data_IF_733798558164
#
_entry.id   IF_733798558164
#
_cell.length_a   1.000
_cell.length_b   1.000
_cell.length_c   1.000
_cell.angle_alpha   90.00
_cell.angle_beta   90.00
_cell.angle_gamma   90.00
#
_symmetry.space_group_name_H-M   'P 1'
#
loop_
_entity.id
_entity.type
_entity.pdbx_description
1 polymer ?
#
# COMPACT_ATOMS: atom_id res chain seq x y z
N UNK A 1 -14.46 -10.95 -7.26
CA UNK A 1 -14.51 -9.85 -7.50
C UNK A 1 -15.61 -8.87 -6.87
N UNK A 2 -14.99 -7.87 -6.68
CA UNK A 2 -15.95 -6.23 -5.61
C UNK A 2 -16.84 -5.52 -5.89
N UNK A 3 -18.09 -6.85 -7.23
CA UNK A 3 -18.94 -5.42 -7.41
C UNK A 3 -19.83 -5.36 -6.36
N UNK A 4 -20.46 -3.68 -6.46
CA UNK A 4 -21.09 -2.71 -5.57
C UNK A 4 -20.21 -2.42 -4.64
N UNK A 5 -19.39 -2.62 -4.18
CA UNK A 5 -18.38 -1.95 -3.23
C UNK A 5 -17.75 -0.97 -3.84
N UNK A 6 -17.49 -0.61 -4.92
CA UNK A 6 -17.52 0.70 -5.71
C UNK A 6 -18.48 1.91 -5.19
N UNK A 7 -19.88 1.26 -5.55
CA UNK A 7 -20.95 2.41 -5.41
C UNK A 7 -21.12 2.51 -3.97
N UNK A 8 -20.54 2.10 -2.94
CA UNK A 8 -20.97 1.80 -1.54
C UNK A 8 -19.81 2.91 -1.25
N UNK A 9 -18.74 2.23 -1.41
CA UNK A 9 -17.55 3.59 -1.09
C UNK A 9 -17.64 4.88 -1.65
N UNK A 10 -17.88 4.95 -2.85
CA UNK A 10 -18.27 6.25 -3.11
C UNK A 10 -19.71 6.69 -2.46
N UNK A 11 -20.88 6.42 -1.75
CA UNK A 11 -21.59 7.10 -1.37
C UNK A 11 -21.10 7.31 -0.10
N UNK A 12 -20.41 6.42 0.59
CA UNK A 12 -19.42 6.52 2.44
C UNK A 12 -18.52 7.97 2.04
N UNK A 13 -17.79 8.37 0.65
CA UNK A 13 -16.67 9.02 0.48
C UNK A 13 -17.52 10.47 0.04
N UNK A 14 -18.37 10.62 -0.51
CA UNK A 14 -19.32 11.44 -0.69
C UNK A 14 -19.85 12.77 0.19
N UNK A 15 -20.08 11.74 1.06
CA UNK A 15 -20.15 11.99 2.83
C UNK A 15 -19.83 12.38 4.07
N UNK A 16 -18.43 12.01 3.48
CA UNK A 16 -17.17 12.13 4.54
C UNK A 16 -16.99 10.85 5.62
N UNK A 17 -17.85 9.93 5.16
CA UNK A 17 -17.89 8.61 6.46
C UNK A 17 -16.51 7.74 5.97
N UNK A 18 -15.03 8.30 6.22
CA UNK A 18 -13.74 7.63 5.76
C UNK A 18 -13.86 6.72 6.48
N UNK A 19 -13.62 6.46 7.66
CA UNK A 19 -13.59 5.46 8.99
C UNK A 19 -14.37 4.06 8.05
N UNK A 20 -15.77 4.54 8.14
CA UNK A 20 -16.54 3.33 7.70
C UNK A 20 -16.45 2.65 5.91
N UNK A 21 -15.63 3.55 5.44
CA UNK A 21 -15.11 3.03 4.08
C UNK A 21 -13.84 2.29 4.51
N UNK A 22 -12.59 2.30 5.56
CA UNK A 22 -11.84 1.48 5.96
C UNK A 22 -12.35 0.21 6.16
N UNK A 23 -13.17 0.23 7.11
CA UNK A 23 -14.17 -1.03 7.57
C UNK A 23 -14.36 -2.03 6.43
N UNK A 24 -14.63 -1.46 5.60
CA UNK A 24 -15.37 -2.03 3.77
C UNK A 24 -13.47 -2.67 3.31
N UNK A 25 -12.60 -1.96 3.42
CA UNK A 25 -11.75 -2.60 2.64
C UNK A 25 -10.93 -4.14 3.44
N UNK A 26 -11.44 -5.62 3.06
CA UNK A 26 -10.81 -6.53 3.40
C UNK A 26 -9.05 -6.70 3.21
N UNK A 27 -8.30 -7.67 3.82
CA UNK A 27 -6.79 -8.01 3.30
C UNK A 27 -7.02 -8.46 1.97
N UNK A 28 -7.69 -8.87 1.35
CA UNK A 28 -7.54 -9.29 0.19
C UNK A 28 -7.77 -8.59 -0.91
N UNK A 29 -8.49 -7.50 -0.73
CA UNK A 29 -8.66 -5.84 -1.55
C UNK A 29 -7.47 -5.32 -0.78
N UNK A 30 -6.76 -5.05 0.00
CA UNK A 30 -5.67 -4.64 0.30
C UNK A 30 -4.17 -5.20 -0.50
N UNK A 31 -4.02 -6.80 -0.56
CA UNK A 31 -3.22 -7.19 -1.07
C UNK A 31 -3.25 -7.18 -2.71
N UNK A 32 -4.18 -6.84 -3.37
CA UNK A 32 -4.65 -7.13 -4.08
C UNK A 32 -4.27 -5.53 -5.40
N UNK A 33 -4.29 -4.42 -4.12
CA UNK A 33 -3.91 -2.69 -4.65
C UNK A 33 -2.14 -2.71 -4.11
N UNK A 34 -2.41 -2.84 -3.18
CA UNK A 34 -1.46 -2.70 -2.21
C UNK A 34 0.08 -3.35 -1.92
N UNK A 35 1.25 -3.36 -1.68
CA UNK A 35 2.07 -3.89 -0.74
C UNK A 35 2.19 -4.04 0.09
N UNK A 36 1.77 -4.87 1.06
CA UNK A 36 1.32 -5.02 2.63
C UNK A 36 2.61 -6.11 3.15
N UNK A 37 3.29 -5.63 3.99
CA UNK A 37 4.92 -6.13 4.25
C UNK A 37 4.96 -6.13 5.66
N UNK A 38 6.03 -6.64 6.74
CA UNK A 38 6.55 -6.03 7.81
C UNK A 38 7.82 -5.48 6.98
N UNK A 39 8.30 -4.14 8.22
CA UNK A 39 9.82 -3.69 6.92
C UNK A 39 10.59 -3.87 6.81
N UNK A 40 10.99 -5.02 7.02
CA UNK A 40 12.12 -5.92 7.04
C UNK A 40 12.51 -6.58 5.89
N UNK A 41 10.80 -6.56 5.20
CA UNK A 41 10.48 -7.70 4.10
C UNK A 41 9.58 -6.72 2.91
N UNK A 42 9.68 -5.17 3.27
CA UNK A 42 9.04 -4.47 2.35
C UNK A 42 9.57 -4.15 0.77
N UNK A 43 10.58 -3.95 1.16
CA UNK A 43 11.38 -3.33 0.05
C UNK A 43 11.31 -5.05 -1.12
N UNK A 44 12.10 -6.27 -0.38
CA UNK A 44 11.97 -7.46 -1.64
C UNK A 44 10.64 -7.52 -2.17
N UNK A 45 9.42 -7.40 -1.44
CA UNK A 45 8.13 -7.64 -1.81
C UNK A 45 7.73 -6.55 -2.77
N UNK A 46 8.67 -5.39 -2.97
CA UNK A 46 8.64 -4.17 -3.47
C UNK A 46 9.01 -4.47 -4.93
N UNK A 47 10.52 -5.18 -5.31
CA UNK A 47 10.75 -5.25 -6.11
C UNK A 47 9.93 -6.76 -6.74
N UNK A 48 9.49 -7.66 -5.91
CA UNK A 48 8.94 -8.65 -6.69
C UNK A 48 7.84 -8.26 -7.30
N UNK A 49 6.94 -7.38 -7.15
CA UNK A 49 5.63 -6.54 -7.58
C UNK A 49 5.79 -5.83 -8.72
N UNK A 50 7.16 -5.24 -8.52
CA UNK A 50 6.97 -3.94 -9.42
C UNK A 50 8.98 -4.01 -10.37
N UNK A 51 9.79 -4.85 -10.16
CA UNK A 51 10.78 -4.68 -10.53
C UNK A 51 11.20 -4.86 -11.85
N UNK A 52 9.99 -5.27 -12.84
CA UNK A 52 10.27 -5.32 -13.75
C UNK A 52 9.64 -4.41 -14.75
N UNK A 53 8.70 -3.53 -14.09
CA UNK A 53 7.31 -2.54 -14.49
C UNK A 53 7.99 -1.33 -14.40
N UNK A 54 8.56 -0.81 -12.98
CA UNK A 54 9.06 0.29 -13.32
C UNK A 54 10.19 0.81 -12.99
N UNK A 55 11.10 2.06 -12.98
CA UNK A 55 12.68 2.23 -12.89
C UNK A 55 12.44 3.03 -11.70
N UNK A 56 11.85 3.54 -11.06
CA UNK A 56 11.46 4.17 -9.92
C UNK A 56 10.30 4.10 -9.10
N UNK A 57 10.53 4.26 -8.01
CA UNK A 57 9.40 4.05 -6.80
C UNK A 57 9.68 5.37 -5.82
N UNK A 58 8.52 6.18 -5.53
CA UNK A 58 8.74 7.08 -4.66
C UNK A 58 8.00 6.46 -2.88
N UNK A 59 8.64 6.78 -2.13
CA UNK A 59 7.93 6.15 -0.79
C UNK A 59 7.35 7.55 -0.25
N UNK A 60 6.10 7.71 -0.14
CA UNK A 60 5.24 8.62 0.39
C UNK A 60 4.91 8.42 1.61
N UNK A 61 5.72 8.59 2.71
CA UNK A 61 5.13 8.98 4.04
C UNK A 61 4.28 9.95 4.60
N UNK A 62 3.33 9.55 5.45
CA UNK A 62 2.49 10.97 5.59
C UNK A 62 3.58 11.69 7.09
N UNK A 63 3.94 10.45 7.85
CA UNK A 63 4.98 10.48 8.55
C UNK A 63 6.37 10.67 8.44
N UNK A 64 7.07 10.55 9.56
CA UNK A 64 8.57 10.72 9.60
C UNK A 64 9.05 8.94 9.66
N UNK A 65 9.69 8.42 8.83
CA UNK A 65 10.03 6.81 8.76
C UNK A 65 11.40 7.14 9.39
N UNK A 66 11.27 5.89 10.59
CA UNK A 66 12.51 5.70 10.82
C UNK A 66 13.48 5.39 10.13
N UNK A 67 14.93 6.22 10.82
CA UNK A 67 16.02 6.01 9.78
C UNK A 67 16.29 4.01 9.73
N UNK A 68 16.06 3.54 10.19
CA UNK A 68 16.72 2.53 10.12
C UNK A 68 16.22 1.76 9.13
N UNK A 69 14.71 1.51 9.50
CA UNK A 69 13.89 1.17 8.00
C UNK A 69 13.69 1.67 6.88
N UNK A 70 13.64 3.03 6.72
CA UNK A 70 14.15 3.71 5.67
C UNK A 70 15.32 2.88 4.98
N UNK A 71 16.51 3.22 5.89
CA UNK A 71 17.91 2.17 5.17
C UNK A 71 17.75 0.77 4.73
N UNK A 72 16.97 0.30 5.26
CA UNK A 72 16.93 -1.15 4.64
C UNK A 72 15.81 -1.12 3.75
N UNK A 73 14.44 -0.42 3.64
CA UNK A 73 13.93 -0.71 2.55
C UNK A 73 14.83 0.13 1.21
N UNK A 74 15.38 0.66 1.64
CA UNK A 74 16.42 1.29 0.40
C UNK A 74 17.67 0.72 -0.13
N UNK A 75 17.92 -0.07 0.59
CA UNK A 75 19.07 -1.51 0.83
C UNK A 75 18.76 -2.27 -0.27
N UNK A 76 17.52 -3.37 0.11
CA UNK A 76 16.88 -3.97 -0.43
C UNK A 76 16.16 -3.92 -1.74
N UNK A 77 16.11 -2.04 -2.22
CA UNK A 77 15.37 -2.10 -3.61
C UNK A 77 17.23 -1.89 -4.62
N UNK A 78 17.79 -1.91 -3.86
CA UNK A 78 18.82 -1.36 -4.92
C UNK A 78 19.66 -2.45 -5.70
N UNK A 79 19.36 -3.90 -5.02
CA UNK A 79 19.74 -5.45 -5.08
C UNK A 79 21.27 -5.26 -4.52
#
# INVERSE_FOLDING_TARGET
GWSGLSERLHDLSTRGAWEEMGDLIDDEMLEAFAVVAEPDEVGRRLLQRYGGLVTRLGLYTPYLLDDETRRRIVSDLRG
#
